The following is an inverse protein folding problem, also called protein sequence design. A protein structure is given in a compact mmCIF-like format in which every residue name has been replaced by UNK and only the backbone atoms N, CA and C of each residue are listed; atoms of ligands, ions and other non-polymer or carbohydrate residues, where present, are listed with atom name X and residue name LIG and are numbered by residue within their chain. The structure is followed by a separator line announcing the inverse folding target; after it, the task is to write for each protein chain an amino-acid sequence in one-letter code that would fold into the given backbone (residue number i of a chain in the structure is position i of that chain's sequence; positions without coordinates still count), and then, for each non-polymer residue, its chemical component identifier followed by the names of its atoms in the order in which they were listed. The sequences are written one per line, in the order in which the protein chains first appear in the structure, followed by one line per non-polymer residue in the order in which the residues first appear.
data_IF_065919323680
#
_entry.id   IF_065919323680
#
_cell.length_a   1.000
_cell.length_b   1.000
_cell.length_c   1.000
_cell.angle_alpha   90.00
_cell.angle_beta   90.00
_cell.angle_gamma   90.00
#
_symmetry.space_group_name_H-M   'P 1'
#
loop_
_entity.id
_entity.type
_entity.pdbx_description
1 polymer ?
#
# COMPACT_ATOMS: atom_id res chain seq x y z
N UNK A 1 17.79 -6.48 7.20
CA UNK A 1 15.98 -5.95 6.94
C UNK A 1 15.10 -7.39 6.09
N UNK A 2 14.76 -8.30 6.20
CA UNK A 2 13.85 -8.86 5.22
C UNK A 2 12.53 -8.31 4.28
N UNK A 3 13.17 -7.92 2.87
CA UNK A 3 12.12 -7.22 2.00
C UNK A 3 11.67 -8.35 1.00
N UNK A 4 10.11 -8.28 0.58
CA UNK A 4 9.66 -8.52 -0.75
C UNK A 4 10.31 -8.42 -2.01
N UNK A 5 10.11 -9.21 -2.82
CA UNK A 5 10.05 -8.93 -4.26
C UNK A 5 8.90 -8.20 -4.62
N UNK A 6 8.71 -7.18 -4.99
CA UNK A 6 7.19 -6.30 -5.25
C UNK A 6 7.46 -6.23 -6.74
N UNK A 7 6.40 -6.84 -7.62
CA UNK A 7 6.35 -6.91 -8.85
C UNK A 7 4.70 -6.60 -9.23
N UNK A 8 4.39 -5.79 -10.75
CA UNK A 8 3.10 -5.61 -11.00
C UNK A 8 3.05 -7.29 -11.66
N UNK A 9 1.30 -7.43 -11.23
CA UNK A 9 1.15 -8.49 -11.99
C UNK A 9 -0.72 -8.54 -12.89
N UNK A 10 -0.18 -8.39 -13.92
CA UNK A 10 -2.04 -8.20 -14.91
C UNK A 10 -2.61 -9.79 -14.69
N UNK A 11 -4.14 -9.98 -14.00
CA UNK A 11 -4.47 -10.96 -14.29
C UNK A 11 -6.09 -10.94 -14.41
N UNK A 12 -6.80 -10.67 -15.34
CA UNK A 12 -8.66 -10.91 -15.88
C UNK A 12 -8.42 -9.17 -16.27
N UNK A 13 -7.86 -8.67 -16.85
CA UNK A 13 -7.53 -7.17 -16.60
C UNK A 13 -7.76 -6.67 -15.56
N UNK A 14 -7.04 -6.84 -14.63
CA UNK A 14 -6.61 -5.88 -13.62
C UNK A 14 -5.35 -6.09 -13.11
N UNK A 15 -4.78 -4.86 -12.19
CA UNK A 15 -3.33 -5.07 -11.97
C UNK A 15 -3.35 -5.50 -10.64
N UNK A 16 -2.28 -5.77 -10.09
CA UNK A 16 -2.28 -6.77 -8.92
C UNK A 16 -0.64 -6.01 -8.76
N UNK A 17 -0.40 -5.69 -7.26
CA UNK A 17 0.84 -5.27 -6.72
C UNK A 17 1.28 -6.67 -5.70
N UNK A 18 2.57 -7.53 -6.17
CA UNK A 18 2.52 -9.16 -5.72
C UNK A 18 3.97 -8.46 -4.75
N UNK A 19 3.52 -8.86 -3.37
CA UNK A 19 4.28 -9.03 -2.88
C UNK A 19 4.88 -10.31 -1.99
N UNK A 20 6.29 -10.88 -2.58
CA UNK A 20 6.74 -12.67 -2.74
C UNK A 20 8.02 -12.05 -1.55
N UNK A 21 7.92 -13.42 -1.51
CA UNK A 21 8.63 -13.41 -0.06
C UNK A 21 9.63 -15.04 -0.37
N UNK A 22 9.07 -16.21 -1.17
CA UNK A 22 9.80 -17.15 -1.74
C UNK A 22 11.12 -17.29 -1.81
N UNK A 23 12.20 -16.39 -2.25
CA UNK A 23 12.74 -16.42 -2.25
C UNK A 23 13.93 -16.06 -0.68
N UNK A 24 13.33 -15.76 0.08
CA UNK A 24 13.86 -15.76 1.68
C UNK A 24 14.25 -16.47 2.47
N UNK A 25 14.91 -16.49 3.35
CA UNK A 25 14.97 -17.43 4.08
C UNK A 25 13.98 -18.32 5.01
N UNK A 26 13.75 -19.28 5.55
CA UNK A 26 12.79 -20.10 5.54
C UNK A 26 12.12 -19.23 7.06
N UNK A 27 13.12 -18.93 7.89
CA UNK A 27 12.34 -17.79 8.91
C UNK A 27 11.54 -16.71 8.48
N UNK A 28 11.65 -16.12 7.73
CA UNK A 28 11.22 -14.80 7.04
C UNK A 28 9.72 -15.27 6.79
N UNK A 29 10.12 -16.97 5.75
CA UNK A 29 8.64 -16.99 5.12
C UNK A 29 7.45 -17.55 5.82
N UNK A 30 8.10 -18.15 7.18
CA UNK A 30 7.00 -19.07 8.17
C UNK A 30 6.95 -18.55 9.52
N UNK A 31 7.59 -17.11 9.64
CA UNK A 31 6.98 -16.67 10.61
C UNK A 31 6.99 -14.89 10.38
N UNK A 32 7.49 -14.21 9.80
CA UNK A 32 7.49 -13.24 9.62
C UNK A 32 6.25 -12.71 8.24
N UNK A 33 6.61 -13.58 7.11
CA UNK A 33 5.41 -12.86 6.22
C UNK A 33 4.03 -13.24 6.47
N UNK A 34 3.53 -14.26 6.88
CA UNK A 34 2.23 -14.89 7.67
C UNK A 34 1.76 -13.44 8.45
N UNK A 35 2.42 -12.48 9.39
CA UNK A 35 2.12 -11.49 10.24
C UNK A 35 2.17 -10.02 9.44
N UNK A 36 3.24 -10.03 8.15
CA UNK A 36 2.63 -8.61 7.72
C UNK A 36 1.64 -9.12 6.58
N UNK A 37 1.52 -10.77 6.53
CA UNK A 37 0.26 -10.82 5.27
C UNK A 37 -1.03 -10.54 5.72
N UNK A 38 -1.06 -10.93 7.50
CA UNK A 38 -2.20 -10.72 7.95
C UNK A 38 -2.34 -9.18 8.30
N UNK A 39 -1.67 -8.38 8.78
CA UNK A 39 -1.35 -7.09 8.99
C UNK A 39 -2.11 -6.05 7.84
N UNK A 40 -1.48 -6.57 6.38
CA UNK A 40 -1.81 -5.93 5.22
C UNK A 40 -3.23 -6.36 4.83
N UNK A 41 -3.46 -7.60 5.06
CA UNK A 41 -5.07 -7.64 4.14
C UNK A 41 -6.37 -7.15 5.26
N UNK A 42 -5.63 -7.34 6.21
CA UNK A 42 -6.45 -6.60 7.57
C UNK A 42 -6.88 -4.85 7.40
N UNK A 43 -5.52 -4.23 7.18
CA UNK A 43 -5.67 -2.96 6.90
C UNK A 43 -6.60 -2.89 5.28
N UNK A 44 -6.28 -3.70 4.16
CA UNK A 44 -7.19 -3.53 3.07
C UNK A 44 -8.64 -3.54 3.24
N UNK A 45 -9.20 -4.86 3.97
CA UNK A 45 -10.82 -4.50 4.88
C UNK A 45 -11.20 -4.09 4.90
N UNK A 46 -10.41 -3.31 6.00
CA UNK A 46 -10.61 -2.36 7.15
C UNK A 46 -11.08 -0.76 6.35
N UNK A 47 -10.10 -0.46 5.41
CA UNK A 47 -10.06 0.64 4.86
C UNK A 47 -11.29 0.30 3.47
N UNK A 48 -11.50 -0.76 3.13
CA UNK A 48 -12.70 -0.94 1.78
C UNK A 48 -13.88 0.40 1.98
N UNK A 49 -14.03 0.80 0.72
CA UNK A 49 -14.82 1.90 0.39
C UNK A 49 -14.23 2.85 0.47
N UNK A 50 -12.91 3.24 0.74
CA UNK A 50 -12.09 4.62 1.01
C UNK A 50 -11.62 4.67 0.03
N UNK A 51 -11.80 6.05 -0.99
CA UNK A 51 -11.31 5.86 -2.42
C UNK A 51 -9.75 6.79 -2.01
N UNK A 52 -8.74 6.33 -2.81
CA UNK A 52 -7.23 6.40 -2.88
C UNK A 52 -6.67 5.30 -1.87
N UNK A 53 -7.15 4.25 -1.37
CA UNK A 53 -6.27 3.37 -0.84
C UNK A 53 -6.38 1.90 -1.82
N UNK A 54 -5.87 0.58 -1.52
CA UNK A 54 -6.05 -0.18 -1.96
C UNK A 54 -7.42 -0.96 -1.48
N UNK A 55 -8.53 -1.65 -1.64
CA UNK A 55 -9.40 -2.19 -1.08
C UNK A 55 -9.70 -3.28 -1.10
N UNK A 56 -8.98 -3.98 -2.22
CA UNK A 56 -8.97 -5.67 -2.19
C UNK A 56 -7.18 -6.14 -2.29
N UNK A 57 -7.36 -7.14 -1.69
CA UNK A 57 -6.17 -7.74 -1.89
C UNK A 57 -6.47 -9.32 -1.66
N UNK A 58 -5.07 -10.33 -1.51
CA UNK A 58 -5.31 -11.54 -1.02
C UNK A 58 -3.94 -12.36 -1.50
N UNK A 59 -4.59 -13.40 -0.80
CA UNK A 59 -3.61 -14.63 -0.63
C UNK A 59 -3.17 -15.12 -1.76
N UNK A 60 -1.88 -15.06 -2.20
CA UNK A 60 -1.72 -16.16 -3.29
C UNK A 60 -1.21 -17.51 -2.89
N UNK A 61 -0.23 -17.67 -1.99
CA UNK A 61 0.51 -18.89 -1.38
C UNK A 61 1.11 -17.96 -0.07
N UNK A 62 1.29 -19.46 0.30
CA UNK A 62 2.27 -19.38 2.06
C UNK A 62 3.14 -18.27 1.84
N UNK A 63 3.79 -17.57 0.99
CA UNK A 63 5.17 -16.95 0.56
C UNK A 63 4.41 -15.42 0.10
N UNK A 64 3.31 -15.20 -0.73
CA UNK A 64 2.97 -14.48 -1.33
C UNK A 64 1.86 -13.69 -1.59
N UNK A 65 1.50 -12.38 -1.62
CA UNK A 65 0.39 -11.61 -1.43
C UNK A 65 -0.08 -10.65 -2.45
N UNK A 66 -1.26 -10.45 -3.11
CA UNK A 66 -1.47 -9.50 -3.96
C UNK A 66 -2.83 -8.46 -3.59
N UNK A 67 -1.82 -7.02 -3.48
CA UNK A 67 -2.60 -5.81 -3.31
C UNK A 67 -3.11 -5.33 -4.54
N UNK A 68 -4.29 -4.88 -4.49
CA UNK A 68 -4.99 -4.12 -5.43
C UNK A 68 -3.92 -2.84 -5.96
N UNK A 69 -3.64 -2.67 -7.08
CA UNK A 69 -2.58 -1.51 -7.93
C UNK A 69 -3.18 -0.47 -7.95
N UNK A 70 -2.73 0.59 -7.70
CA UNK A 70 -3.41 1.84 -7.53
C UNK A 70 -2.54 2.77 -8.65
N UNK A 71 -3.06 2.55 -9.69
CA UNK A 71 -2.04 3.46 -11.12
C UNK A 71 -2.11 5.05 -10.85
N UNK A 72 -0.54 5.36 -10.44
CA UNK A 72 -0.31 6.78 -10.76
C UNK A 72 1.27 7.22 -10.43
N UNK A 73 1.92 8.03 -9.92
CA UNK A 73 2.92 8.37 -9.43
C UNK A 73 3.07 8.12 -8.31
N UNK A 74 4.61 7.69 -7.84
CA UNK A 74 4.58 8.51 -6.70
C UNK A 74 5.13 9.97 -6.22
N UNK A 75 4.68 10.32 -5.17
CA UNK A 75 4.60 11.48 -4.72
C UNK A 75 6.39 12.21 -4.88
N UNK A 76 7.39 11.31 -4.47
CA UNK A 76 8.68 11.88 -4.23
C UNK A 76 9.21 11.91 -5.81
N UNK A 77 8.27 11.48 -6.69
CA UNK A 77 9.02 11.88 -8.05
C UNK A 77 7.75 13.06 -8.47
N UNK A 78 7.08 13.02 -8.35
CA UNK A 78 6.18 14.22 -8.68
C UNK A 78 7.01 15.38 -8.62
N UNK A 79 6.43 16.71 -9.70
CA UNK A 79 6.81 17.84 -9.07
C UNK A 79 6.61 18.91 -8.04
N UNK A 80 7.28 19.51 -7.42
CA UNK A 80 7.06 20.15 -6.48
C UNK A 80 5.46 20.84 -6.29
N UNK A 81 5.39 21.34 -8.17
CA UNK A 81 3.93 22.23 -8.15
C UNK A 81 2.64 21.51 -8.05
N UNK A 82 2.83 19.80 -7.36
CA UNK A 82 1.68 19.08 -6.97
C UNK A 82 1.72 19.48 -5.68
N UNK A 83 2.56 19.70 -4.77
CA UNK A 83 2.06 20.13 -3.61
C UNK A 83 0.88 21.09 -3.21
N UNK A 84 0.08 21.40 -3.82
CA UNK A 84 -0.82 22.26 -4.06
C UNK A 84 -1.77 22.01 -2.01
N UNK A 85 -2.28 23.46 -1.80
CA UNK A 85 -2.85 23.65 -0.54
C UNK A 85 -4.41 22.43 -1.02
N UNK A 86 -4.67 22.53 -1.39
CA UNK A 86 -6.20 21.35 -2.14
C UNK A 86 -5.03 20.07 -2.29
N UNK A 87 -4.00 19.78 -2.42
CA UNK A 87 -3.42 18.37 -2.33
C UNK A 87 -3.20 18.10 -0.98
N UNK A 88 -2.52 19.09 -0.21
CA UNK A 88 -2.09 18.94 1.30
C UNK A 88 -3.75 18.52 2.26
N UNK A 89 -4.56 19.22 1.71
CA UNK A 89 -6.03 18.94 2.66
C UNK A 89 -6.26 17.67 1.91
N UNK A 90 -6.12 16.80 1.07
CA UNK A 90 -6.44 15.68 1.11
C UNK A 90 -5.75 14.87 1.46
N UNK A 91 -4.63 14.70 1.20
CA UNK A 91 -3.93 14.08 2.37
C UNK A 91 -4.50 14.07 3.44
N UNK A 92 -4.53 15.02 3.75
CA UNK A 92 -4.69 14.80 5.78
C UNK A 92 -6.20 14.34 5.91
N UNK A 93 -7.24 14.80 4.79
CA UNK A 93 -8.48 14.19 4.69
C UNK A 93 -8.20 12.67 4.62
N UNK A 94 -7.69 11.80 3.90
CA UNK A 94 -7.46 10.33 3.96
C UNK A 94 -7.07 9.99 5.04
N UNK A 95 -5.64 10.57 5.43
CA UNK A 95 -5.22 9.88 6.74
C UNK A 95 -6.76 10.13 7.84
N UNK A 96 -7.29 11.16 8.17
CA UNK A 96 -8.52 11.06 9.19
C UNK A 96 -9.36 9.77 8.80
N UNK A 97 -9.58 9.72 7.41
CA UNK A 97 -10.65 8.07 7.14
C UNK A 97 -10.13 7.25 7.37
N UNK A 98 -8.40 7.19 7.53
CA UNK A 98 -7.69 5.77 7.35
C UNK A 98 -7.94 5.96 8.66
N UNK A 99 -7.95 6.54 9.61
CA UNK A 99 -7.62 6.65 11.50
C UNK A 99 -8.91 6.35 11.85
N UNK A 100 -10.11 6.83 11.46
CA UNK A 100 -11.48 6.77 11.84
C UNK A 100 -12.03 5.07 11.23
N UNK A 101 -11.16 4.79 10.22
CA UNK A 101 -11.05 3.25 10.32
C UNK A 101 -10.68 1.97 10.98
N UNK A 102 -9.92 2.34 11.77
CA UNK A 102 -8.87 1.65 12.70
C UNK A 102 -7.61 1.36 12.67
N UNK A 103 -6.83 2.18 11.36
CA UNK A 103 -5.39 1.85 10.97
C UNK A 103 -4.80 3.13 11.42
N UNK A 104 -4.18 2.60 12.53
CA UNK A 104 -2.72 3.74 12.95
C UNK A 104 -2.21 3.77 13.08
N UNK A 105 -1.43 2.32 12.38
CA UNK A 105 0.18 2.08 11.49
C UNK A 105 0.52 2.49 10.68
N UNK A 106 -0.25 3.68 9.91
CA UNK A 106 0.72 4.08 8.67
C UNK A 106 1.55 4.68 8.53
N UNK A 107 3.11 4.81 7.73
CA UNK A 107 3.75 6.03 8.20
C UNK A 107 3.79 6.71 7.21
N UNK A 108 3.13 7.69 7.43
CA UNK A 108 2.60 8.66 6.14
C UNK A 108 3.77 9.92 6.32
N UNK A 109 4.45 9.57 7.16
CA UNK A 109 5.71 10.75 7.09
C UNK A 109 6.50 10.66 5.93
N UNK A 110 6.80 9.67 5.27
CA UNK A 110 7.73 9.59 3.80
C UNK A 110 6.93 9.91 2.77
N UNK A 111 7.39 10.40 1.77
CA UNK A 111 6.61 10.98 0.51
C UNK A 111 6.43 9.56 -0.32
N UNK A 112 7.14 8.68 -0.36
CA UNK A 112 7.39 7.51 -1.51
C UNK A 112 5.93 6.80 -1.04
N UNK A 113 5.13 6.37 0.14
CA UNK A 113 4.01 5.66 0.07
C UNK A 113 3.00 6.59 -0.15
N UNK A 114 2.90 7.72 -0.41
CA UNK A 114 2.18 8.50 -1.00
C UNK A 114 2.06 8.63 -2.64
N UNK A 115 0.50 8.43 -3.05
CA UNK A 115 0.60 8.54 -4.89
C UNK A 115 0.62 9.32 -5.68
N UNK A 116 0.00 10.27 -6.63
CA UNK A 116 -0.71 10.65 -7.18
C UNK A 116 -1.44 10.04 -8.07
N UNK A 117 -2.44 10.03 -7.92
CA UNK A 117 -3.91 9.01 -9.01
C UNK A 117 -3.43 9.64 -10.36
N UNK A 118 -3.97 8.92 -11.54
CA UNK A 118 -3.94 9.18 -12.57
C UNK A 118 -4.70 10.23 -13.00
N UNK A 119 -5.98 10.22 -11.74
CA UNK A 119 -6.98 11.46 -12.03
C UNK A 119 -6.28 12.89 -11.06
N UNK A 120 -5.52 12.56 -10.83
CA UNK A 120 -4.93 14.15 -9.70
C UNK A 120 -5.13 13.93 -8.24
N UNK A 121 -6.09 12.96 -8.01
CA UNK A 121 -5.92 12.41 -6.81
C UNK A 121 -4.85 11.81 -5.74
N UNK A 122 -4.78 11.89 -4.35
CA UNK A 122 -4.10 11.58 -3.53
C UNK A 122 -4.98 10.17 -3.58
N UNK A 123 -3.54 9.27 -3.44
CA UNK A 123 -3.88 7.94 -2.29
C UNK A 123 -2.63 7.53 -1.58
N UNK A 124 -2.73 6.66 -1.05
CA UNK A 124 -1.50 5.92 0.06
C UNK A 124 -1.61 4.54 -0.30
N UNK A 125 -0.48 3.97 -0.12
CA UNK A 125 -0.06 2.39 -0.40
C UNK A 125 0.69 2.12 0.92
N UNK A 126 0.55 0.61 0.75
CA UNK A 126 2.16 0.19 1.60
C UNK A 126 1.01 0.09 3.00
N UNK A 127 0.75 -0.82 3.70
CA UNK A 127 0.15 -0.24 4.70
C UNK A 127 0.84 -0.95 5.67
N UNK A 128 1.93 -1.65 5.77
CA UNK A 128 2.66 -2.48 6.55
C UNK A 128 3.51 -1.49 7.47
N UNK A 129 2.99 -1.05 8.83
CA UNK A 129 3.62 -0.31 9.73
C UNK A 129 5.28 -0.54 9.76
N UNK A 130 6.09 1.00 9.41
CA UNK A 130 7.47 0.83 9.54
C UNK A 130 7.79 0.02 8.05
N UNK A 131 6.93 0.20 7.50
CA UNK A 131 7.39 -0.58 6.20
C UNK A 131 8.36 0.15 4.81
N UNK A 132 9.43 -0.64 4.48
CA UNK A 132 10.41 -0.08 3.75
C UNK A 132 10.60 -0.92 2.42
N UNK A 133 9.92 -0.10 1.28
CA UNK A 133 10.64 -1.16 0.61
C UNK A 133 12.02 -0.61 -0.66
#
# INVERSE_FOLDING_TARGET
MANACVYRFRYRGEEWTVKDFSTRPWWVRKILAPILFWRELRAVRRLAGIEGVPSRGFRLDAAAIAIQYLPGTSLSKSPRSTMTVEFLKEMEDLMTRIHQAGIVHLDGRGTGNWVVLSNGKTGLIDFQAGGRS
#
